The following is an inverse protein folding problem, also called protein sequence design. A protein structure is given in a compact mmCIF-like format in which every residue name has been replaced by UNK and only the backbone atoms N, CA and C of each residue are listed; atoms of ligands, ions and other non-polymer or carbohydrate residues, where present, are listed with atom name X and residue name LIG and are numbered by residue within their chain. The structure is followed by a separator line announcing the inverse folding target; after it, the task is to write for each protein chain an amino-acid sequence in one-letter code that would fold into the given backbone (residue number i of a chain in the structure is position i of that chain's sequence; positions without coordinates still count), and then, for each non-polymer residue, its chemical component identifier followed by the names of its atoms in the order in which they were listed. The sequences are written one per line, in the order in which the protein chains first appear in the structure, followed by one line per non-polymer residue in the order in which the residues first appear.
data_IF_869733813823
#
_entry.id   IF_869733813823
#
_cell.length_a   1.000
_cell.length_b   1.000
_cell.length_c   1.000
_cell.angle_alpha   90.00
_cell.angle_beta   90.00
_cell.angle_gamma   90.00
#
_symmetry.space_group_name_H-M   'P 1'
#
loop_
_entity.id
_entity.type
_entity.pdbx_description
1 polymer ?
#
# COMPACT_ATOMS: atom_id res chain seq x y z
N UNK A 1 -75.43 -1.26 -7.61
CA UNK A 1 -74.31 -2.02 -8.55
C UNK A 1 -72.82 -1.50 -7.93
N UNK A 2 -72.13 -1.83 -7.36
CA UNK A 2 -70.95 -1.35 -6.82
C UNK A 2 -69.85 -2.43 -6.92
N UNK A 3 -69.11 -2.62 -7.65
CA UNK A 3 -67.94 -3.17 -8.15
C UNK A 3 -66.78 -2.60 -7.49
N UNK A 4 -66.00 -2.81 -6.70
CA UNK A 4 -65.30 -2.58 -5.37
C UNK A 4 -63.95 -2.41 -6.38
N UNK A 5 -63.27 -1.03 -5.93
CA UNK A 5 -61.81 -1.09 -6.46
C UNK A 5 -60.74 -1.98 -5.91
N UNK A 6 -60.12 -2.96 -6.10
CA UNK A 6 -59.19 -3.53 -6.03
C UNK A 6 -58.29 -3.25 -5.88
N UNK A 7 -58.04 -3.31 -4.59
CA UNK A 7 -56.46 -2.68 -3.76
C UNK A 7 -55.51 -3.53 -3.96
N UNK A 8 -54.52 -3.10 -4.65
CA UNK A 8 -53.43 -3.34 -5.18
C UNK A 8 -52.49 -3.41 -4.44
N UNK A 9 -52.33 -4.15 -3.35
CA UNK A 9 -51.70 -3.66 -2.28
C UNK A 9 -50.10 -4.34 -2.39
N UNK A 10 -49.04 -3.41 -2.78
CA UNK A 10 -47.51 -3.50 -2.97
C UNK A 10 -47.12 -4.88 -2.15
N UNK A 11 -47.06 -5.47 -3.04
CA UNK A 11 -45.53 -6.90 -3.11
C UNK A 11 -44.68 -6.71 -3.25
N UNK A 12 -44.13 -5.57 -3.39
CA UNK A 12 -42.80 -5.35 -3.84
C UNK A 12 -41.85 -4.77 -2.69
N UNK A 13 -42.20 -4.77 -1.83
CA UNK A 13 -41.23 -4.69 -0.64
C UNK A 13 -40.96 -5.33 0.30
N UNK A 14 -41.08 -6.87 -0.13
CA UNK A 14 -40.97 -8.24 0.95
C UNK A 14 -39.85 -8.28 0.34
N UNK A 15 -38.85 -8.05 -0.82
CA UNK A 15 -38.02 -9.48 -1.36
C UNK A 15 -36.20 -8.48 -1.30
N UNK A 16 -36.30 -7.88 -0.89
CA UNK A 16 -34.91 -7.33 -0.37
C UNK A 16 -34.73 -7.29 1.22
N UNK A 17 -35.01 -8.26 2.12
CA UNK A 17 -35.14 -8.38 3.68
C UNK A 17 -34.40 -9.80 4.26
N UNK A 18 -34.29 -10.88 3.51
CA UNK A 18 -34.26 -12.38 3.94
C UNK A 18 -33.49 -13.28 3.55
N UNK A 19 -32.96 -13.36 2.56
CA UNK A 19 -32.23 -14.42 1.61
C UNK A 19 -31.34 -13.75 1.24
N UNK A 20 -30.92 -13.21 0.34
CA UNK A 20 -29.76 -12.41 -0.22
C UNK A 20 -29.01 -11.66 0.88
N UNK A 21 -29.25 -10.81 1.77
CA UNK A 21 -28.31 -10.63 3.06
C UNK A 21 -27.72 -11.64 3.64
N UNK A 22 -28.56 -12.26 4.07
CA UNK A 22 -27.90 -13.88 4.75
C UNK A 22 -27.10 -14.67 4.05
N UNK A 23 -27.39 -14.95 3.20
CA UNK A 23 -26.10 -15.30 2.09
C UNK A 23 -24.84 -14.31 1.59
N UNK A 24 -25.28 -13.33 1.53
CA UNK A 24 -23.79 -12.29 1.55
C UNK A 24 -23.25 -12.08 2.87
N UNK A 25 -23.56 -12.18 3.93
CA UNK A 25 -23.29 -12.07 5.12
C UNK A 25 -22.32 -14.00 5.82
N UNK A 26 -23.21 -14.84 4.77
CA UNK A 26 -22.36 -16.59 5.32
C UNK A 26 -20.99 -15.88 4.39
N UNK A 27 -21.12 -15.68 2.76
CA UNK A 27 -20.24 -15.51 2.07
C UNK A 27 -18.72 -14.67 2.52
N UNK A 28 -19.41 -13.66 3.40
CA UNK A 28 -18.25 -12.58 4.03
C UNK A 28 -17.68 -13.14 4.95
N UNK A 29 -19.01 -14.02 5.87
CA UNK A 29 -17.78 -14.62 6.98
C UNK A 29 -16.99 -15.91 6.34
N UNK A 30 -16.91 -16.48 5.27
CA UNK A 30 -16.58 -17.61 4.77
C UNK A 30 -15.11 -16.95 4.33
N UNK A 31 -15.54 -16.07 3.61
CA UNK A 31 -13.88 -15.61 2.84
C UNK A 31 -12.73 -14.69 4.39
N UNK A 32 -13.38 -14.08 5.48
CA UNK A 32 -13.30 -12.78 6.14
C UNK A 32 -11.44 -13.77 7.03
N UNK A 33 -11.76 -15.39 7.25
CA UNK A 33 -10.84 -15.97 7.63
C UNK A 33 -9.52 -15.68 6.77
N UNK A 34 -9.42 -16.26 5.73
CA UNK A 34 -8.81 -16.26 4.34
C UNK A 34 -8.19 -14.88 4.20
N UNK A 35 -9.17 -13.82 4.29
CA UNK A 35 -8.83 -12.33 3.53
C UNK A 35 -7.73 -11.91 5.13
N UNK A 36 -8.56 -11.99 6.34
CA UNK A 36 -7.53 -11.95 7.53
C UNK A 36 -6.30 -12.11 7.13
N UNK A 37 -5.73 -13.47 7.69
CA UNK A 37 -4.69 -13.96 7.10
C UNK A 37 -3.39 -13.24 5.93
N UNK A 38 -4.63 -13.30 4.92
CA UNK A 38 -3.73 -12.25 3.84
C UNK A 38 -3.59 -11.01 3.98
N UNK A 39 -4.93 -10.39 4.17
CA UNK A 39 -3.91 -8.71 4.93
C UNK A 39 -3.04 -8.28 5.98
N UNK A 40 -3.62 -9.15 7.23
CA UNK A 40 -2.37 -9.54 8.29
C UNK A 40 -1.06 -9.59 7.67
N UNK A 41 -0.59 -10.97 6.48
CA UNK A 41 0.55 -11.00 6.45
C UNK A 41 0.88 -9.49 5.23
N UNK A 42 0.61 -9.00 4.84
CA UNK A 42 0.98 -7.40 4.54
C UNK A 42 1.13 -6.29 5.17
N UNK A 43 0.08 -6.45 5.80
CA UNK A 43 0.01 -5.72 6.94
C UNK A 43 1.25 -5.64 8.23
N UNK A 44 1.27 -6.64 8.77
CA UNK A 44 2.23 -6.74 9.84
C UNK A 44 3.49 -6.66 8.86
N UNK A 45 4.08 -7.03 8.42
CA UNK A 45 5.78 -6.36 7.70
C UNK A 45 5.72 -5.06 7.37
N UNK A 46 4.59 -4.16 7.24
CA UNK A 46 4.55 -2.66 6.61
C UNK A 46 4.28 -1.98 8.03
N UNK A 47 3.27 -2.38 8.68
CA UNK A 47 3.52 -1.82 10.05
C UNK A 47 4.90 -2.44 11.18
N UNK A 48 5.68 -3.19 11.22
CA UNK A 48 6.61 -3.77 11.39
C UNK A 48 7.95 -2.79 10.90
N UNK A 49 8.05 -2.26 9.60
CA UNK A 49 8.33 -1.36 8.72
C UNK A 49 8.91 -0.26 9.50
N UNK A 50 7.61 0.44 9.78
CA UNK A 50 6.78 1.72 9.92
C UNK A 50 7.81 1.80 11.48
N UNK A 51 7.23 0.86 12.20
CA UNK A 51 7.88 0.56 13.72
C UNK A 51 9.62 0.25 13.66
N UNK A 52 10.01 -0.04 12.84
CA UNK A 52 11.56 -0.25 12.86
C UNK A 52 12.32 0.94 12.26
N UNK A 53 11.24 1.34 11.62
CA UNK A 53 12.37 3.20 10.99
C UNK A 53 12.16 4.49 12.21
N UNK A 54 11.79 3.88 13.50
CA UNK A 54 11.82 5.19 14.71
C UNK A 54 12.78 4.57 15.51
N UNK A 55 13.38 3.27 14.91
CA UNK A 55 14.50 2.73 15.78
C UNK A 55 16.21 2.51 15.50
N UNK A 56 16.99 2.34 15.78
CA UNK A 56 18.02 2.48 15.57
C UNK A 56 18.25 1.19 15.35
N UNK A 57 18.19 0.23 14.28
CA UNK A 57 18.77 -1.17 14.10
C UNK A 57 19.66 -1.60 13.38
N UNK A 58 20.53 -1.10 13.57
CA UNK A 58 21.78 -0.92 12.84
C UNK A 58 22.45 -2.60 13.34
N UNK A 59 23.76 -2.87 12.38
CA UNK A 59 24.35 -4.48 12.51
C UNK A 59 24.70 -4.55 13.67
N UNK A 60 24.70 -3.79 14.64
CA UNK A 60 25.09 -4.85 16.39
C UNK A 60 24.43 -4.86 17.00
N UNK A 61 22.95 -4.49 16.31
CA UNK A 61 21.94 -4.58 17.53
C UNK A 61 21.11 -6.00 16.63
N UNK A 62 21.59 -6.61 15.34
CA UNK A 62 20.49 -7.77 14.70
C UNK A 62 19.97 -8.55 16.04
N UNK A 63 20.88 -8.97 16.68
CA UNK A 63 20.49 -9.84 17.63
C UNK A 63 19.12 -9.72 18.77
N UNK A 64 19.05 -8.93 18.48
CA UNK A 64 18.63 -7.80 19.81
C UNK A 64 17.70 -6.61 19.12
N UNK A 65 16.70 -6.97 18.07
CA UNK A 65 15.91 -5.75 17.46
C UNK A 65 14.69 -5.14 17.86
N UNK A 66 14.06 -5.63 19.11
CA UNK A 66 13.42 -5.48 20.35
C UNK A 66 14.09 -4.50 21.58
N UNK A 67 15.24 -4.81 21.43
CA UNK A 67 16.05 -3.85 22.44
C UNK A 67 16.71 -2.11 22.34
N UNK A 68 16.51 -2.30 20.76
CA UNK A 68 16.91 -1.13 19.90
C UNK A 68 16.47 0.42 20.49
N UNK A 69 17.14 1.48 20.82
CA UNK A 69 16.46 2.38 21.10
C UNK A 69 15.74 3.34 20.37
N UNK A 70 14.59 3.86 20.99
CA UNK A 70 13.78 4.59 20.41
C UNK A 70 14.65 5.67 19.86
N UNK A 71 14.61 6.20 18.38
CA UNK A 71 15.68 7.45 17.97
C UNK A 71 14.21 8.25 17.29
N UNK A 72 13.16 8.04 17.37
CA UNK A 72 11.97 8.76 16.65
C UNK A 72 12.57 9.52 15.32
N UNK A 73 12.77 10.38 14.79
CA UNK A 73 12.51 10.74 13.45
C UNK A 73 14.09 11.17 13.29
N UNK A 74 15.29 11.11 13.84
CA UNK A 74 16.33 10.90 13.88
C UNK A 74 17.12 10.35 12.62
N UNK A 75 16.73 8.90 12.42
CA UNK A 75 16.76 7.87 10.77
C UNK A 75 16.06 8.87 9.94
N UNK A 76 15.19 9.59 9.53
CA UNK A 76 14.82 10.24 8.44
C UNK A 76 15.55 11.59 8.28
N UNK A 77 16.18 12.16 9.63
CA UNK A 77 17.13 13.43 9.65
C UNK A 77 18.07 12.71 8.81
N UNK A 78 19.01 11.95 9.44
CA UNK A 78 20.11 11.22 8.84
C UNK A 78 20.27 10.64 7.66
N UNK A 79 18.85 10.07 7.37
CA UNK A 79 19.14 9.81 5.71
C UNK A 79 18.44 11.40 4.82
N UNK A 80 17.71 11.93 5.24
CA UNK A 80 17.72 13.01 4.45
C UNK A 80 18.87 14.24 4.61
N UNK A 81 19.62 14.01 5.28
CA UNK A 81 21.13 14.73 5.28
C UNK A 81 22.29 13.87 4.58
N UNK A 82 22.28 12.93 4.79
CA UNK A 82 23.38 12.20 4.27
C UNK A 82 23.09 10.46 3.27
N UNK A 83 21.42 10.74 2.77
CA UNK A 83 21.24 10.35 1.84
C UNK A 83 22.41 10.87 0.44
N UNK A 84 22.82 9.57 0.03
CA UNK A 84 24.02 9.45 -1.44
C UNK A 84 22.65 9.90 -2.48
N UNK A 85 21.76 10.44 -2.35
CA UNK A 85 21.03 10.92 -3.07
C UNK A 85 21.20 12.81 -3.41
N UNK A 86 21.66 13.12 -2.49
CA UNK A 86 21.71 15.17 -3.00
C UNK A 86 23.05 14.38 -3.89
N UNK A 87 23.34 15.69 -4.90
CA UNK A 87 24.66 15.56 -5.11
C UNK A 87 25.38 15.92 -4.53
N UNK A 88 26.82 15.24 -4.62
CA UNK A 88 27.67 14.19 -4.40
C UNK A 88 28.60 15.27 -4.34
N UNK A 89 28.80 15.56 -5.61
CA UNK A 89 30.19 16.09 -6.67
C UNK A 89 30.25 15.69 -7.72
N UNK A 90 31.43 16.29 -8.17
CA UNK A 90 31.13 15.66 -9.60
C UNK A 90 31.93 14.38 -10.11
N UNK A 91 32.36 13.99 -9.05
CA UNK A 91 33.07 12.16 -9.18
C UNK A 91 31.60 11.21 -8.41
N UNK A 92 30.42 11.54 -8.46
CA UNK A 92 29.30 10.94 -7.70
C UNK A 92 28.48 11.99 -7.46
N UNK A 93 27.80 11.78 -8.39
CA UNK A 93 26.16 12.62 -8.50
C UNK A 93 25.35 12.13 -7.93
N UNK A 94 25.25 10.97 -7.11
CA UNK A 94 24.14 10.69 -5.97
C UNK A 94 22.94 9.45 -6.75
N UNK A 95 22.44 8.72 -6.40
CA UNK A 95 22.00 7.79 -6.72
C UNK A 95 20.26 8.24 -7.11
N UNK A 96 19.69 9.27 -6.83
CA UNK A 96 18.76 10.23 -7.37
C UNK A 96 19.07 10.61 -8.87
N UNK A 97 20.09 11.53 -8.66
CA UNK A 97 20.75 12.53 -9.94
C UNK A 97 20.36 11.07 -10.90
N UNK A 98 21.41 10.39 -10.90
CA UNK A 98 21.86 9.37 -11.93
C UNK A 98 20.78 8.53 -12.76
N UNK A 99 19.82 8.29 -11.21
CA UNK A 99 18.48 7.53 -11.77
C UNK A 99 17.28 8.46 -12.40
N UNK A 100 17.08 9.72 -12.21
CA UNK A 100 16.49 10.53 -12.99
C UNK A 100 17.65 11.24 -14.81
N UNK A 101 18.87 11.06 -14.06
CA UNK A 101 19.02 11.64 -15.61
C UNK A 101 19.12 10.61 -16.21
N UNK A 102 19.50 8.88 -16.08
CA UNK A 102 19.56 7.69 -16.84
C UNK A 102 18.14 7.26 -17.20
N UNK A 103 16.95 7.67 -16.68
CA UNK A 103 15.65 7.34 -16.80
C UNK A 103 15.07 8.15 -18.28
N UNK A 104 15.17 9.63 -18.31
CA UNK A 104 15.19 10.94 -19.32
C UNK A 104 16.22 10.49 -20.35
N UNK A 105 17.42 10.29 -20.01
CA UNK A 105 18.21 10.01 -21.49
C UNK A 105 18.32 8.24 -22.02
N UNK A 106 17.92 7.61 -21.34
CA UNK A 106 17.41 6.14 -21.68
C UNK A 106 15.94 6.38 -22.91
N UNK A 107 15.51 6.95 -22.24
CA UNK A 107 13.91 7.61 -22.42
C UNK A 107 14.21 8.17 -24.15
N UNK A 108 14.65 9.50 -24.17
CA UNK A 108 15.03 10.29 -25.32
C UNK A 108 15.74 9.44 -26.02
N UNK A 109 17.17 8.91 -25.78
CA UNK A 109 17.57 7.85 -26.57
C UNK A 109 16.86 6.60 -27.45
N UNK A 110 16.10 6.24 -26.98
CA UNK A 110 15.23 4.97 -27.22
C UNK A 110 14.22 5.29 -28.15
N UNK A 111 13.47 6.89 -28.17
CA UNK A 111 12.67 8.01 -29.39
C UNK A 111 13.52 7.66 -30.09
N UNK A 112 14.91 8.21 -29.91
CA UNK A 112 15.71 8.86 -31.33
C UNK A 112 16.14 7.49 -32.13
N UNK A 113 16.17 6.31 -31.63
CA UNK A 113 16.78 5.41 -32.34
C UNK A 113 15.61 4.71 -33.06
N UNK A 114 14.30 4.48 -32.53
CA UNK A 114 12.62 3.95 -32.64
C UNK A 114 12.03 5.27 -33.91
N UNK A 115 12.68 6.56 -34.08
CA UNK A 115 12.15 6.92 -35.18
C UNK A 115 13.67 7.09 -36.35
N UNK A 116 14.50 6.66 -36.33
CA UNK A 116 15.73 6.53 -36.99
C UNK A 116 15.87 5.18 -37.65
N UNK A 117 14.71 3.81 -37.58
CA UNK A 117 13.88 2.98 -37.75
C UNK A 117 13.02 3.05 -38.71
#
# INVERSE_FOLDING_TARGET
MTVSAKDSRSSFSRRWNSLDAREARLAWMLILPTALIVFGLVLFPAIFSVWISFRDVGLKNLNNVFQAPFVGLENYRAVINDFAFKWQGWQSWGAAVTCIVYSFSATILTMIVALNE
#
